data_IF_178038279681
#
_entry.id   IF_178038279681
#
_cell.length_a   1.000
_cell.length_b   1.000
_cell.length_c   1.000
_cell.angle_alpha   90.00
_cell.angle_beta   90.00
_cell.angle_gamma   90.00
#
_symmetry.space_group_name_H-M   'P 1'
#
loop_
_entity.id
_entity.type
_entity.pdbx_description
1 polymer ?
#
# COMPACT_ATOMS: atom_id res chain seq x y z
N UNK A 1 15.26 -3.77 -19.12
CA UNK A 1 15.77 -5.64 -18.41
C UNK A 1 15.58 -5.91 -17.00
N UNK A 2 16.35 -5.32 -16.60
CA UNK A 2 16.90 -5.10 -15.23
C UNK A 2 15.46 -5.33 -14.31
N UNK A 3 14.88 -4.05 -14.17
CA UNK A 3 13.60 -3.72 -13.32
C UNK A 3 13.00 -5.23 -13.25
N UNK A 4 12.65 -5.76 -14.48
CA UNK A 4 11.30 -6.91 -14.41
C UNK A 4 12.49 -7.81 -13.83
N UNK A 5 13.82 -8.16 -14.15
CA UNK A 5 14.32 -9.41 -13.75
C UNK A 5 14.22 -9.23 -11.61
N UNK A 6 14.46 -7.84 -11.54
CA UNK A 6 14.08 -7.21 -10.28
C UNK A 6 13.40 -7.76 -9.66
N UNK A 7 12.44 -7.16 -9.95
CA UNK A 7 10.40 -7.64 -9.58
C UNK A 7 10.25 -8.82 -9.79
N UNK A 8 10.80 -9.59 -10.87
CA UNK A 8 10.73 -11.17 -10.55
C UNK A 8 11.08 -11.81 -9.57
N UNK A 9 12.34 -11.58 -9.55
CA UNK A 9 13.34 -11.69 -8.04
C UNK A 9 12.47 -11.62 -6.63
N UNK A 10 11.82 -10.60 -7.03
CA UNK A 10 11.31 -10.09 -5.86
C UNK A 10 10.07 -11.03 -5.29
N UNK A 11 9.13 -11.14 -6.22
CA UNK A 11 7.63 -11.99 -6.04
C UNK A 11 7.99 -13.04 -5.61
N UNK A 12 9.02 -14.03 -6.60
CA UNK A 12 9.70 -15.67 -6.49
C UNK A 12 9.98 -15.68 -4.82
N UNK A 13 11.29 -14.50 -4.05
CA UNK A 13 11.17 -14.58 -2.72
C UNK A 13 10.35 -14.73 -2.08
N UNK A 14 9.10 -13.88 -2.43
CA UNK A 14 8.08 -13.47 -1.52
C UNK A 14 7.41 -14.53 -1.29
N UNK A 15 7.01 -15.50 -2.72
CA UNK A 15 6.39 -16.93 -2.44
C UNK A 15 6.70 -18.12 -2.19
N UNK A 16 8.30 -18.05 -2.13
CA UNK A 16 9.22 -18.48 -1.48
C UNK A 16 8.91 -18.90 -0.03
N UNK A 17 8.77 -17.34 0.62
CA UNK A 17 8.97 -17.14 2.10
C UNK A 17 7.73 -17.64 2.70
N UNK A 18 6.94 -17.20 1.58
CA UNK A 18 5.03 -17.49 2.43
C UNK A 18 5.15 -19.37 2.22
N UNK A 19 5.28 -19.77 1.47
CA UNK A 19 5.61 -21.06 1.33
C UNK A 19 6.55 -22.21 2.95
N UNK A 20 7.71 -21.15 2.98
CA UNK A 20 8.69 -21.58 4.34
C UNK A 20 8.23 -21.07 5.24
N UNK A 21 6.73 -21.45 5.82
CA UNK A 21 6.56 -20.91 7.67
C UNK A 21 7.36 -21.46 8.61
N UNK A 22 7.85 -20.54 9.11
CA UNK A 22 8.27 -20.71 10.64
C UNK A 22 7.60 -21.50 11.69
N UNK A 23 5.81 -21.38 11.43
CA UNK A 23 5.21 -21.96 12.17
C UNK A 23 4.52 -22.94 11.47
N UNK A 24 5.02 -23.62 10.39
CA UNK A 24 4.04 -24.52 9.62
C UNK A 24 3.51 -24.29 9.04
N UNK A 25 2.35 -24.95 8.50
CA UNK A 25 0.93 -24.26 6.90
C UNK A 25 -0.18 -24.06 8.27
N UNK A 26 0.12 -23.21 9.36
CA UNK A 26 -0.47 -22.42 9.69
C UNK A 26 -0.18 -20.81 10.01
N UNK A 27 0.37 -20.10 9.37
CA UNK A 27 1.03 -19.13 9.25
C UNK A 27 0.03 -17.73 8.89
N UNK A 28 -0.31 -16.81 9.34
CA UNK A 28 -0.76 -15.61 8.68
C UNK A 28 -0.67 -15.79 7.23
N UNK A 29 0.56 -15.71 6.98
CA UNK A 29 0.92 -15.58 5.44
C UNK A 29 0.62 -16.49 4.59
N UNK A 30 0.65 -17.43 5.45
CA UNK A 30 -0.64 -19.17 4.34
C UNK A 30 -1.98 -18.82 4.56
N UNK A 31 -2.93 -18.01 5.35
CA UNK A 31 -3.87 -17.32 4.83
C UNK A 31 -3.92 -16.13 4.12
N UNK A 32 -3.45 -15.40 3.64
CA UNK A 32 -3.28 -14.72 2.42
C UNK A 32 -2.82 -15.29 0.96
N UNK A 33 -1.95 -16.20 1.23
CA UNK A 33 -1.88 -17.02 0.16
C UNK A 33 -1.65 -18.64 0.30
N UNK A 34 -2.51 -18.88 1.03
CA UNK A 34 -3.27 -20.20 0.80
C UNK A 34 -4.21 -20.64 -0.70
N UNK A 35 -3.96 -21.55 -1.05
CA UNK A 35 -4.73 -22.32 -2.06
C UNK A 35 -6.55 -22.19 -1.86
N UNK A 36 -7.42 -21.57 -2.48
CA UNK A 36 -8.64 -21.87 -2.50
C UNK A 36 -8.97 -22.59 -1.67
N UNK A 37 -9.06 -24.07 -2.51
CA UNK A 37 -9.24 -24.86 -1.27
C UNK A 37 -9.26 -25.61 -0.12
N UNK A 38 -8.19 -25.08 0.66
CA UNK A 38 -8.13 -24.69 1.81
C UNK A 38 -8.63 -24.03 2.90
N UNK A 39 -8.92 -22.68 2.03
CA UNK A 39 -9.89 -21.60 2.71
C UNK A 39 -11.50 -21.80 3.29
N UNK A 40 -11.57 -23.15 2.42
CA UNK A 40 -13.57 -23.55 2.66
C UNK A 40 -13.34 -24.65 3.54
N UNK A 41 -12.62 -25.04 4.22
CA UNK A 41 -12.49 -26.24 5.51
C UNK A 41 -13.07 -25.38 6.89
N UNK A 42 -13.80 -25.86 7.15
CA UNK A 42 -14.08 -25.64 8.49
C UNK A 42 -13.29 -25.26 9.88
N UNK A 43 -12.06 -25.80 9.59
CA UNK A 43 -10.96 -25.66 10.54
C UNK A 43 -10.12 -24.77 10.45
N UNK A 44 -10.29 -23.79 9.00
CA UNK A 44 -9.85 -22.92 8.63
C UNK A 44 -10.53 -21.79 8.91
N UNK A 45 -11.24 -21.22 8.68
CA UNK A 45 -12.45 -20.81 8.77
C UNK A 45 -12.45 -20.43 10.53
N UNK A 46 -12.29 -21.32 11.46
CA UNK A 46 -12.65 -21.35 12.65
C UNK A 46 -11.51 -20.81 13.05
N UNK A 47 -10.43 -21.42 12.84
CA UNK A 47 -9.23 -20.15 12.69
C UNK A 47 -8.97 -18.84 12.85
N UNK A 48 -9.33 -18.55 11.84
CA UNK A 48 -9.22 -16.98 10.66
C UNK A 48 -10.69 -16.44 11.58
N UNK A 49 -11.77 -16.96 12.25
CA UNK A 49 -12.41 -16.03 12.90
C UNK A 49 -11.47 -15.93 14.63
N UNK A 50 -10.88 -16.77 15.10
CA UNK A 50 -9.91 -16.77 15.82
C UNK A 50 -9.05 -15.93 16.22
N UNK A 51 -8.38 -15.71 14.92
CA UNK A 51 -7.11 -14.97 14.51
C UNK A 51 -7.50 -13.08 14.59
N UNK A 52 -9.01 -13.10 13.85
CA UNK A 52 -9.30 -11.69 14.16
C UNK A 52 -9.86 -11.19 15.08
N UNK A 53 -10.03 -12.19 15.85
CA UNK A 53 -10.17 -11.55 17.81
C UNK A 53 -8.91 -11.46 18.51
N UNK A 54 -7.80 -11.66 18.03
CA UNK A 54 -6.95 -11.38 18.84
C UNK A 54 -5.87 -10.84 17.92
N UNK A 55 -5.16 -10.00 18.85
CA UNK A 55 -4.26 -9.11 18.39
C UNK A 55 -2.95 -9.31 18.33
N UNK A 56 -2.57 -8.45 17.05
CA UNK A 56 -1.07 -9.04 16.45
C UNK A 56 0.11 -9.09 17.73
N UNK A 57 0.39 -8.45 18.75
CA UNK A 57 0.83 -8.42 19.88
C UNK A 57 0.56 -9.74 21.26
N UNK A 58 -0.68 -10.58 20.67
CA UNK A 58 -1.00 -11.97 21.40
C UNK A 58 -0.42 -12.91 20.40
N UNK A 59 -0.77 -13.20 19.18
CA UNK A 59 -0.55 -13.93 18.07
C UNK A 59 1.01 -14.52 17.56
N UNK A 60 1.59 -13.33 17.51
CA UNK A 60 2.85 -12.49 17.08
C UNK A 60 3.52 -11.93 18.25
N UNK A 61 4.11 -12.59 19.65
CA UNK A 61 4.56 -11.34 20.32
C UNK A 61 6.36 -11.19 20.01
N UNK A 62 6.58 -12.10 19.07
CA UNK A 62 7.80 -12.17 18.71
C UNK A 62 8.24 -11.29 17.32
N UNK A 63 7.07 -10.07 16.97
CA UNK A 63 6.84 -9.87 16.34
C UNK A 63 7.99 -9.89 14.50
N UNK A 64 7.70 -11.45 14.23
CA UNK A 64 8.22 -11.88 13.25
C UNK A 64 7.06 -11.49 11.89
N UNK A 65 8.43 -10.88 11.03
CA UNK A 65 7.77 -10.84 9.61
C UNK A 65 8.65 -10.88 8.61
N UNK A 66 8.36 -11.97 7.85
CA UNK A 66 8.85 -12.65 6.70
C UNK A 66 9.40 -11.96 5.34
N UNK A 67 8.51 -10.97 5.33
CA UNK A 67 8.85 -9.71 4.51
C UNK A 67 10.46 -9.11 4.68
N UNK A 68 10.50 -8.86 5.67
CA UNK A 68 11.77 -8.28 6.31
C UNK A 68 13.14 -8.71 5.82
N UNK A 69 13.29 -10.69 5.63
CA UNK A 69 13.90 -11.13 5.04
C UNK A 69 14.17 -11.27 3.57
N UNK A 70 12.57 -10.75 2.88
CA UNK A 70 12.79 -10.57 1.29
C UNK A 70 13.69 -9.43 0.90
N UNK A 71 12.96 -8.25 1.90
CA UNK A 71 13.52 -6.79 1.37
C UNK A 71 14.82 -6.68 1.26
N UNK A 72 15.55 -6.88 2.90
CA UNK A 72 16.67 -7.33 3.06
C UNK A 72 17.72 -7.67 2.06
N UNK A 73 17.50 -9.08 1.53
CA UNK A 73 18.01 -9.70 -0.03
C UNK A 73 17.84 -9.42 -1.28
N UNK A 74 16.56 -8.50 -1.37
CA UNK A 74 16.77 -7.78 -2.51
C UNK A 74 16.41 -6.65 -3.01
N UNK A 75 16.20 -5.70 -2.18
CA UNK A 75 16.45 -3.84 -2.13
C UNK A 75 17.75 -3.22 -1.38
N UNK A 76 18.52 -3.35 -2.21
CA UNK A 76 19.85 -2.23 -2.31
C UNK A 76 19.15 -0.69 -1.93
N UNK A 77 19.02 -0.52 -0.43
CA UNK A 77 18.52 0.75 0.09
C UNK A 77 19.89 1.99 0.07
N UNK A 78 20.81 1.35 -0.48
CA UNK A 78 21.97 2.56 -0.61
C UNK A 78 22.22 3.15 -1.95
N UNK A 79 21.67 2.76 -2.74
CA UNK A 79 21.15 2.53 -4.41
C UNK A 79 20.32 3.52 -4.30
N UNK A 80 19.16 2.92 -3.69
CA UNK A 80 18.15 3.84 -3.53
C UNK A 80 17.85 5.50 -3.02
N UNK A 81 18.90 5.12 -1.85
CA UNK A 81 19.06 6.79 -1.06
C UNK A 81 19.74 7.74 -2.08
N UNK A 82 20.62 7.19 -3.21
CA UNK A 82 21.46 7.86 -4.11
C UNK A 82 20.75 8.01 -5.30
N UNK A 83 19.42 7.27 -5.55
CA UNK A 83 19.15 7.36 -7.01
C UNK A 83 18.62 8.71 -7.20
N UNK A 84 18.18 9.00 -8.80
CA UNK A 84 17.68 10.63 -9.18
C UNK A 84 16.37 10.26 -9.25
N UNK A 85 15.40 9.10 -9.10
CA UNK A 85 14.74 8.69 -8.65
C UNK A 85 13.86 9.67 -7.71
N UNK A 86 12.93 10.59 -7.07
CA UNK A 86 12.20 10.71 -5.97
C UNK A 86 11.36 9.47 -5.72
N UNK A 87 11.48 9.45 -4.94
CA UNK A 87 10.51 7.86 -3.90
C UNK A 87 9.98 8.74 -2.90
N UNK A 88 8.39 8.49 -2.45
CA UNK A 88 7.91 9.14 -1.22
C UNK A 88 6.77 7.59 -1.31
N UNK A 89 7.13 7.12 -0.10
CA UNK A 89 6.55 5.97 0.95
C UNK A 89 5.52 6.35 2.20
N UNK A 90 4.60 6.17 1.70
CA UNK A 90 3.65 6.49 2.94
C UNK A 90 3.45 5.87 3.85
N UNK A 91 3.23 6.06 4.94
CA UNK A 91 2.87 5.83 6.07
C UNK A 91 1.51 6.27 6.94
N UNK A 92 1.15 5.42 7.73
CA UNK A 92 0.21 5.94 8.61
C UNK A 92 0.65 6.36 10.23
N UNK A 93 1.46 6.94 11.10
CA UNK A 93 1.35 7.77 12.03
C UNK A 93 0.46 7.32 13.19
N UNK A 94 0.02 5.89 13.69
CA UNK A 94 -0.04 5.78 14.70
C UNK A 94 -1.18 6.66 16.08
N UNK A 95 0.00 7.12 16.43
CA UNK A 95 -0.37 8.46 17.43
C UNK A 95 -1.37 9.36 17.03
N UNK A 96 -0.54 9.87 15.77
CA UNK A 96 -1.00 11.38 15.40
C UNK A 96 -2.78 10.91 14.59
N UNK A 97 -2.19 9.60 14.33
CA UNK A 97 -3.44 9.70 13.15
C UNK A 97 -3.55 10.79 11.59
N UNK A 98 -1.98 10.57 11.15
CA UNK A 98 -1.81 11.42 10.30
C UNK A 98 -0.65 10.62 9.27
N UNK A 99 -1.28 10.98 7.90
CA UNK A 99 0.39 10.59 7.14
C UNK A 99 1.88 11.33 7.47
N UNK A 100 2.76 9.99 6.80
CA UNK A 100 3.85 10.36 7.11
C UNK A 100 4.64 9.92 5.97
N UNK A 101 5.27 11.19 5.20
CA UNK A 101 6.19 10.59 3.63
C UNK A 101 7.43 10.44 4.63
N UNK A 102 7.41 9.12 4.01
CA UNK A 102 9.20 9.26 4.00
C UNK A 102 10.13 9.29 2.21
N UNK A 103 11.07 9.64 2.59
CA UNK A 103 11.43 10.18 1.04
C UNK A 103 12.73 9.52 1.12
N UNK A 104 13.49 9.52 -0.20
CA UNK A 104 14.84 8.37 -0.54
C UNK A 104 15.96 8.56 0.86
N UNK A 105 16.58 9.92 1.01
CA UNK A 105 17.17 9.32 2.31
C UNK A 105 16.96 9.12 3.28
N UNK A 106 15.56 8.98 3.98
CA UNK A 106 15.03 7.94 4.76
C UNK A 106 14.70 6.57 4.79
N UNK A 107 14.66 5.98 3.53
CA UNK A 107 14.14 4.41 2.85
C UNK A 107 15.09 3.29 3.87
N UNK A 108 14.23 2.97 4.57
CA UNK A 108 14.93 1.61 5.22
C UNK A 108 14.22 0.57 4.70
N UNK A 109 14.40 -0.92 5.67
CA UNK A 109 13.59 -2.14 5.24
C UNK A 109 12.20 -1.78 6.36
N UNK A 110 12.50 -0.97 7.45
CA UNK A 110 11.25 -0.38 8.33
C UNK A 110 10.05 0.00 7.75
N UNK A 111 10.85 1.71 6.51
CA UNK A 111 9.82 2.08 6.27
C UNK A 111 8.98 1.56 5.27
N UNK A 112 9.78 0.30 4.20
CA UNK A 112 9.05 -0.38 3.45
C UNK A 112 7.68 -1.44 4.36
N UNK A 113 8.56 -1.74 5.63
CA UNK A 113 7.51 -2.51 6.08
C UNK A 113 6.33 -1.94 7.10
N UNK A 114 6.75 -0.47 7.39
CA UNK A 114 5.90 0.54 8.41
C UNK A 114 4.63 0.28 6.96
N UNK A 115 4.61 0.69 5.75
CA UNK A 115 3.95 1.02 4.89
C UNK A 115 3.24 -0.13 4.19
N UNK A 116 3.26 -1.19 4.77
CA UNK A 116 2.81 -2.77 4.55
C UNK A 116 1.99 -3.01 5.85
N UNK A 117 2.06 -2.98 6.81
CA UNK A 117 2.12 -3.02 8.02
C UNK A 117 0.78 -2.72 8.25
N UNK A 118 -0.77 -3.80 8.24
CA UNK A 118 -2.04 -4.02 8.09
C UNK A 118 -1.96 -3.69 9.88
N UNK A 119 -2.84 -3.61 10.25
CA UNK A 119 -2.69 -3.65 11.96
C UNK A 119 -3.38 -5.22 12.72
N UNK A 120 -4.06 -5.63 11.45
CA UNK A 120 -4.93 -6.96 11.93
C UNK A 120 -3.86 -8.17 11.97
N UNK A 121 -2.90 -8.00 11.18
CA UNK A 121 -1.82 -9.26 11.28
C UNK A 121 -0.38 -8.76 11.83
N UNK A 122 0.10 -7.71 11.69
CA UNK A 122 1.64 -7.08 12.32
C UNK A 122 1.06 -6.26 13.45
N UNK A 123 2.24 -6.25 14.35
CA UNK A 123 2.08 -4.96 15.24
C UNK A 123 2.79 -3.67 14.74
N UNK A 124 2.48 -2.47 15.61
CA UNK A 124 2.87 -1.28 14.52
C UNK A 124 4.67 -1.55 14.53
N UNK A 125 5.08 -1.07 13.39
CA UNK A 125 6.73 -0.83 13.06
C UNK A 125 6.84 0.57 13.78
N UNK A 126 8.09 0.24 14.70
CA UNK A 126 8.71 1.28 15.33
C UNK A 126 9.67 1.92 14.80
N UNK A 127 9.54 3.75 14.49
CA UNK A 127 10.50 4.03 13.98
C UNK A 127 11.12 5.26 14.32
N UNK A 128 12.38 5.56 15.22
CA UNK A 128 12.65 6.97 16.11
C UNK A 128 11.24 7.14 16.98
N UNK A 129 10.74 5.84 17.40
CA UNK A 129 10.00 5.88 18.70
C UNK A 129 8.34 5.99 18.59
N UNK A 130 8.11 6.20 17.19
CA UNK A 130 7.05 6.77 16.86
C UNK A 130 6.22 5.12 15.94
N UNK A 131 5.17 4.99 16.13
CA UNK A 131 4.81 3.62 16.02
C UNK A 131 3.65 4.09 14.40
N UNK A 132 4.04 3.22 13.29
CA UNK A 132 3.86 3.25 12.25
C UNK A 132 2.77 2.00 11.51
N UNK A 133 1.63 2.40 10.63
CA UNK A 133 0.85 1.27 10.11
C UNK A 133 1.28 1.84 8.36
N UNK A 134 0.40 0.96 7.69
CA UNK A 134 0.03 0.91 6.36
C UNK A 134 -0.36 2.25 5.60
N UNK A 135 0.13 3.19 5.07
CA UNK A 135 -0.19 4.11 4.65
C UNK A 135 -1.15 4.46 3.32
N UNK A 136 -1.91 3.28 3.55
CA UNK A 136 -2.92 3.36 2.68
C UNK A 136 -4.22 3.69 3.77
N UNK A 137 -4.22 3.39 4.46
CA UNK A 137 -5.60 3.83 5.78
C UNK A 137 -5.32 5.37 5.42
N UNK A 138 -4.57 6.38 5.22
CA UNK A 138 -5.02 8.00 5.04
C UNK A 138 -4.03 8.64 3.64
N UNK A 139 -3.53 7.92 3.11
CA UNK A 139 -2.89 8.26 1.65
C UNK A 139 -2.55 6.97 0.48
N UNK A 140 -3.11 6.46 -0.73
CA UNK A 140 -3.14 5.72 -1.69
C UNK A 140 -3.42 5.50 -2.82
N UNK A 141 -2.33 5.99 -3.73
CA UNK A 141 -0.73 7.27 -3.29
C UNK A 141 -1.43 8.77 -2.47
N UNK A 142 -0.65 9.10 -1.48
CA UNK A 142 -0.53 10.88 -1.69
C UNK A 142 -0.22 11.21 -3.53
N UNK A 143 -0.96 12.14 -4.03
CA UNK A 143 -0.61 12.75 -4.71
C UNK A 143 0.15 14.03 -4.31
N UNK A 144 -0.23 14.68 -3.14
CA UNK A 144 0.57 16.19 -3.22
C UNK A 144 1.66 16.44 -3.28
N UNK A 145 2.34 14.93 -2.62
CA UNK A 145 4.28 15.69 -2.90
C UNK A 145 4.53 15.88 -4.63
N UNK A 146 3.46 15.15 -5.37
CA UNK A 146 4.25 15.21 -6.78
C UNK A 146 3.74 16.90 -7.27
N UNK A 147 2.71 17.32 -6.15
CA UNK A 147 1.87 18.63 -6.90
C UNK A 147 3.43 19.85 -6.96
N UNK A 148 4.26 19.63 -5.51
CA UNK A 148 5.26 20.68 -4.82
C UNK A 148 7.02 20.52 -5.42
N UNK A 149 7.16 18.50 -6.30
CA UNK A 149 7.89 18.39 -6.64
C UNK A 149 8.16 19.16 -8.07
N UNK A 150 8.90 19.35 -8.88
CA UNK A 150 9.67 20.04 -10.18
C UNK A 150 9.01 18.72 -11.24
N UNK A 151 8.21 18.37 -11.10
CA UNK A 151 7.60 16.88 -11.75
C UNK A 151 7.09 17.63 -13.37
N UNK A 152 7.06 16.23 -13.84
CA UNK A 152 6.36 16.44 -15.34
C UNK A 152 4.79 16.96 -15.06
N UNK A 153 4.18 17.33 -15.98
CA UNK A 153 2.52 17.36 -15.78
C UNK A 153 1.82 16.25 -15.21
N UNK A 154 2.44 15.08 -16.29
CA UNK A 154 1.63 13.57 -16.25
C UNK A 154 1.96 13.20 -15.08
N UNK A 155 0.78 12.32 -14.92
CA UNK A 155 1.07 11.41 -13.36
C UNK A 155 0.14 10.53 -14.02
N UNK A 156 0.82 9.42 -13.73
CA UNK A 156 0.21 7.83 -14.50
C UNK A 156 -0.15 7.32 -12.59
N UNK A 157 -1.52 6.67 -12.60
CA UNK A 157 -2.03 6.20 -11.71
C UNK A 157 -2.05 4.96 -11.74
N UNK A 158 -1.78 3.71 -10.84
CA UNK A 158 -1.40 2.52 -11.20
C UNK A 158 -2.29 1.75 -9.55
N UNK A 159 -3.83 2.13 -9.71
CA UNK A 159 -4.58 1.20 -8.87
C UNK A 159 -4.57 0.20 -8.49
N UNK A 160 -4.16 -0.91 -7.63
CA UNK A 160 -4.38 -1.61 -7.37
C UNK A 160 -6.20 -2.67 -7.03
N UNK A 161 -6.75 -1.67 -6.30
CA UNK A 161 -8.33 -1.99 -6.06
C UNK A 161 -9.17 -1.12 -6.52
N UNK A 162 -9.95 -2.34 -7.25
CA UNK A 162 -10.82 -1.62 -8.55
C UNK A 162 -11.84 -0.56 -7.27
N UNK A 163 -11.92 0.41 -8.32
CA UNK A 163 -13.16 1.81 -7.88
C UNK A 163 -14.57 1.37 -8.11
N UNK A 164 -14.60 0.48 -9.07
CA UNK A 164 -16.24 0.06 -9.39
C UNK A 164 -15.97 -1.46 -9.02
N UNK A 165 -17.78 -2.09 -8.78
CA UNK A 165 -18.36 -3.17 -8.90
C UNK A 165 -19.05 -3.22 -10.19
N UNK A 166 -19.66 -4.04 -10.51
CA UNK A 166 -20.74 -4.19 -11.16
C UNK A 166 -21.88 -4.78 -10.11
N UNK A 167 -21.49 -5.63 -9.12
CA UNK A 167 -22.69 -6.06 -8.58
C UNK A 167 -22.18 -6.07 -6.76
N UNK A 168 -23.13 -5.76 -6.04
CA UNK A 168 -23.65 -5.42 -4.40
C UNK A 168 -23.18 -6.97 -3.71
N UNK A 169 -22.14 -6.78 -2.89
CA UNK A 169 -21.57 -7.66 -1.93
C UNK A 169 -22.52 -8.31 -1.52
N UNK A 170 -23.07 -9.64 -0.92
CA UNK A 170 -23.76 -10.07 -0.71
C UNK A 170 -22.83 -11.11 0.85
N UNK A 171 -22.37 -11.89 0.13
CA UNK A 171 -21.62 -12.39 1.38
C UNK A 171 -20.73 -12.03 2.28
N UNK A 172 -20.49 -11.87 3.82
CA UNK A 172 -19.87 -11.49 4.48
C UNK A 172 -18.49 -10.84 4.43
N UNK A 173 -17.84 -12.05 3.86
CA UNK A 173 -16.23 -12.00 2.79
C UNK A 173 -15.78 -10.86 1.99
N UNK A 174 -17.06 -11.30 1.28
CA UNK A 174 -17.06 -10.23 -0.17
C UNK A 174 -17.52 -8.90 0.32
N UNK A 175 -18.17 -8.50 1.44
CA UNK A 175 -18.76 -7.38 2.01
C UNK A 175 -17.31 -6.58 2.19
N UNK A 176 -16.46 -7.25 3.60
CA UNK A 176 -15.25 -7.27 3.83
C UNK A 176 -14.36 -6.49 3.11
N UNK A 177 -14.05 -7.60 2.02
CA UNK A 177 -13.49 -7.11 0.47
C UNK A 177 -13.40 -6.11 0.06
N UNK A 178 -15.25 -5.39 0.04
CA UNK A 178 -15.70 -4.42 -0.59
C UNK A 178 -15.26 -2.83 0.13
N UNK A 179 -15.44 -3.02 1.54
CA UNK A 179 -15.56 -2.34 2.58
C UNK A 179 -13.83 -2.05 3.04
N UNK A 180 -13.18 -2.86 2.49
CA UNK A 180 -11.58 -2.35 2.46
C UNK A 180 -10.76 -1.73 1.02
N UNK A 181 -11.43 -2.18 -0.38
CA UNK A 181 -11.19 -1.70 -1.48
C UNK A 181 -11.75 -0.15 -0.97
N UNK A 182 -13.00 0.12 -0.67
CA UNK A 182 -13.32 1.60 -0.48
C UNK A 182 -12.87 2.40 0.57
N UNK A 183 -12.23 1.69 1.61
CA UNK A 183 -11.72 2.22 2.43
C UNK A 183 -10.20 3.01 2.17
N UNK A 184 -9.85 1.83 1.25
CA UNK A 184 -8.43 2.43 0.42
C UNK A 184 -8.10 3.33 -0.38
N UNK A 185 -9.13 3.42 -0.99
CA UNK A 185 -9.72 3.97 -2.34
C UNK A 185 -9.87 5.41 -1.97
N UNK A 186 -10.62 5.63 -0.37
CA UNK A 186 -11.10 7.06 -0.39
C UNK A 186 -10.33 8.25 -0.42
N UNK A 187 -9.11 8.02 -0.13
CA UNK A 187 -8.35 8.84 0.43
C UNK A 187 -7.56 9.48 -1.21
N UNK A 188 -7.45 8.52 -1.83
CA UNK A 188 -7.07 8.98 -3.65
C UNK A 188 -7.91 10.06 -4.31
N UNK A 189 -9.46 9.59 -3.88
CA UNK A 189 -10.71 10.26 -5.05
C UNK A 189 -10.99 11.43 -3.96
N UNK A 190 -10.72 11.37 -3.03
CA UNK A 190 -10.72 12.96 -1.78
C UNK A 190 -9.35 13.99 -2.95
N UNK A 191 -8.20 13.10 -2.97
CA UNK A 191 -7.31 14.06 -3.72
C UNK A 191 -7.39 14.64 -5.02
N UNK A 192 -8.03 13.10 -6.18
CA UNK A 192 -8.50 13.68 -7.27
C UNK A 192 -9.76 14.75 -7.57
N UNK A 193 -10.64 14.55 -6.54
CA UNK A 193 -11.85 15.76 -6.44
C UNK A 193 -10.37 17.31 -6.53
N UNK A 194 -9.94 17.41 -5.79
CA UNK A 194 -9.12 18.69 -5.23
C UNK A 194 -8.69 18.75 -6.08
N UNK A 195 -7.92 17.91 -6.68
CA UNK A 195 -6.85 17.81 -8.13
C UNK A 195 -7.98 18.88 -9.34
N UNK A 196 -9.50 17.82 -9.88
CA UNK A 196 -10.25 18.35 -10.90
C UNK A 196 -11.18 19.99 -10.31
N UNK A 197 -11.03 20.46 -8.97
CA UNK A 197 -11.27 21.23 -8.51
C UNK A 197 -10.51 22.55 -9.21
N UNK A 198 -9.29 22.41 -8.97
CA UNK A 198 -8.29 23.07 -9.15
C UNK A 198 -8.01 23.37 -10.42
N UNK A 199 -8.03 22.28 -11.19
CA UNK A 199 -8.18 21.89 -13.03
C UNK A 199 -9.08 23.15 -13.46
N UNK A 200 -10.53 23.09 -12.63
CA UNK A 200 -11.56 23.90 -13.23
C UNK A 200 -11.39 25.26 -13.19
N UNK A 201 -10.96 25.78 -11.49
CA UNK A 201 -10.33 27.07 -12.10
C UNK A 201 -9.43 27.48 -12.60
N UNK A 202 -8.17 26.95 -13.20
CA UNK A 202 -7.21 27.33 -13.91
C UNK A 202 -8.32 27.42 -15.31
N UNK A 203 -9.03 26.28 -15.95
CA UNK A 203 -9.82 26.42 -17.24
C UNK A 203 -10.94 27.79 -17.16
N UNK A 204 -11.24 28.34 -16.18
CA UNK A 204 -12.24 28.87 -16.09
C UNK A 204 -11.72 30.51 -16.06
N UNK A 205 -10.18 30.42 -15.87
CA UNK A 205 -9.32 31.39 -15.92
C UNK A 205 -9.15 32.48 -14.60
N UNK A 206 -9.87 31.64 -13.13
CA UNK A 206 -9.85 32.00 -11.94
C UNK A 206 -8.28 31.83 -11.38
N UNK A 207 -7.20 31.28 -12.23
CA UNK A 207 -6.25 30.98 -11.14
C UNK A 207 -5.36 31.41 -12.24
N UNK A 208 -3.92 31.47 -11.43
CA UNK A 208 -2.64 32.41 -12.55
C UNK A 208 -1.79 31.07 -12.95
N UNK A 209 -1.58 30.84 -14.15
CA UNK A 209 -0.99 29.82 -14.56
C UNK A 209 0.74 30.35 -14.90
N UNK A 210 0.86 31.92 -14.93
CA UNK A 210 2.36 32.20 -15.57
C UNK A 210 2.68 32.68 -14.24
N UNK A 211 4.21 32.39 -14.16
CA UNK A 211 5.46 32.93 -13.18
C UNK A 211 5.57 31.95 -12.03
N UNK A 212 6.65 31.94 -11.56
CA UNK A 212 7.23 30.92 -10.65
C UNK A 212 6.22 30.26 -9.68
N UNK A 213 5.49 31.42 -9.19
CA UNK A 213 3.83 31.00 -8.34
C UNK A 213 2.88 30.34 -9.04
N UNK A 214 2.79 30.37 -10.00
CA UNK A 214 1.95 30.10 -11.17
C UNK A 214 1.36 28.01 -10.70
N UNK A 215 0.20 28.00 -11.21
CA UNK A 215 -0.11 26.65 -10.76
C UNK A 215 -0.59 26.13 -12.10
N UNK A 216 -0.42 24.96 -11.70
CA UNK A 216 0.02 23.88 -13.40
C UNK A 216 -1.30 23.13 -13.85
N UNK A 217 -1.69 23.14 -14.93
CA UNK A 217 -2.48 21.85 -15.35
C UNK A 217 -1.81 20.66 -15.80
N UNK A 218 -2.49 19.83 -14.56
CA UNK A 218 -1.80 18.05 -14.23
C UNK A 218 -3.00 17.03 -15.74
N UNK A 219 -1.79 16.44 -16.19
CA UNK A 219 -2.45 15.86 -16.98
C UNK A 219 -2.80 13.92 -16.29
N UNK A 220 -3.90 13.35 -16.05
CA UNK A 220 -3.99 12.34 -15.02
C UNK A 220 -4.16 11.31 -15.68
N UNK A 221 -3.12 10.07 -16.04
CA UNK A 221 -3.48 8.97 -16.58
C UNK A 221 -4.36 7.53 -15.38
N UNK A 222 -4.62 6.50 -15.59
CA UNK A 222 -4.87 5.67 -15.03
C UNK A 222 -4.69 4.39 -15.62
N UNK A 223 -4.27 3.20 -15.16
CA UNK A 223 -4.04 2.05 -15.91
C UNK A 223 -4.84 1.18 -14.47
N UNK A 224 -5.84 0.49 -14.67
CA UNK A 224 -6.79 -0.28 -13.74
C UNK A 224 -5.78 -1.86 -14.28
N UNK A 225 -6.05 -2.20 -12.99
CA UNK A 225 -6.08 -3.99 -12.91
C UNK A 225 -7.02 -4.13 -13.22
N UNK A 226 -6.99 -5.11 -13.96
CA UNK A 226 -8.08 -5.85 -15.03
C UNK A 226 -8.36 -6.66 -13.88
N UNK A 227 -10.19 -6.54 -14.33
CA UNK A 227 -10.90 -7.55 -13.11
C UNK A 227 -10.68 -8.93 -13.41
N UNK A 228 -9.88 -9.68 -13.88
CA UNK A 228 -9.29 -10.73 -14.29
C UNK A 228 -7.94 -11.24 -13.15
N UNK A 229 -7.38 -9.95 -12.83
CA UNK A 229 -6.16 -10.21 -11.49
C UNK A 229 -6.95 -10.66 -10.34
N UNK A 230 -8.06 -10.52 -9.76
CA UNK A 230 -8.42 -10.57 -8.34
C UNK A 230 -8.93 -12.41 -8.30
N UNK A 231 -8.53 -13.28 -8.85
CA UNK A 231 -9.06 -14.86 -9.44
C UNK A 231 -8.03 -15.43 -8.76
#
# INVERSE_FOLDING_TARGET
EGARKALDKLWREINLSGGRNIFGDSSIWSATFSPAWMKDTPLWRSAESLAMTMSPYQFNPFNLNPLRRVLDTVVDFEAVRQSDIQLFVATTAVKKGRVRLFENAELSVDVLLASACLPHLFQAVEIEGEPYWDGGYLANPPLWPLFYASTPDDILLLPLNPFQRDETPRDADVIMDRLNEIVFNAPLVAELRAVAFVQDLIEAGRLNQTGDDGYRKLRMHAIEADSHLSD
#
